data_IF_416189376870
#
_entry.id   IF_416189376870
#
_cell.length_a   1.000
_cell.length_b   1.000
_cell.length_c   1.000
_cell.angle_alpha   90.00
_cell.angle_beta   90.00
_cell.angle_gamma   90.00
#
_symmetry.space_group_name_H-M   'P 1'
#
loop_
_entity.id
_entity.type
_entity.pdbx_description
1 polymer ?
#
# COMPACT_ATOMS: atom_id res chain seq x y z
N UNK A 1 58.67 26.19 -31.80
CA UNK A 1 56.84 26.02 -31.86
C UNK A 1 56.39 25.70 -30.69
N UNK A 2 55.76 26.24 -29.77
CA UNK A 2 54.72 25.94 -28.40
C UNK A 2 53.84 25.79 -29.00
N UNK A 3 52.79 24.67 -28.40
CA UNK A 3 51.48 24.63 -28.34
C UNK A 3 50.61 25.61 -27.83
N UNK A 4 49.68 26.17 -28.27
CA UNK A 4 49.07 27.57 -27.46
C UNK A 4 47.88 27.40 -27.21
N UNK A 5 47.69 25.43 -27.12
CA UNK A 5 46.11 25.15 -26.28
C UNK A 5 45.17 24.89 -24.73
N UNK A 6 46.47 25.93 -23.83
CA UNK A 6 46.67 24.86 -22.45
C UNK A 6 46.75 26.23 -21.66
N UNK A 7 45.93 27.38 -21.67
CA UNK A 7 45.81 28.03 -20.91
C UNK A 7 44.35 28.68 -20.63
N UNK A 8 43.65 28.54 -20.27
CA UNK A 8 42.41 29.03 -20.15
C UNK A 8 40.58 28.26 -19.90
N UNK A 9 40.86 27.13 -19.11
CA UNK A 9 39.96 26.52 -18.65
C UNK A 9 40.07 26.70 -17.06
N UNK A 10 40.43 27.27 -16.28
CA UNK A 10 39.77 27.83 -14.89
C UNK A 10 38.67 28.77 -15.04
N UNK A 11 37.39 28.97 -15.70
CA UNK A 11 36.65 29.42 -15.71
C UNK A 11 36.51 30.34 -13.89
N UNK A 12 36.61 31.08 -13.19
CA UNK A 12 36.33 31.72 -11.88
C UNK A 12 34.72 30.85 -11.41
N UNK A 13 35.17 30.19 -11.15
CA UNK A 13 33.76 29.67 -10.23
C UNK A 13 33.46 30.71 -9.24
N UNK A 14 32.40 31.34 -9.50
CA UNK A 14 32.01 32.71 -8.34
C UNK A 14 31.42 31.77 -7.20
N UNK A 15 32.35 31.65 -6.17
CA UNK A 15 31.90 31.58 -4.79
C UNK A 15 30.87 31.79 -4.31
N UNK A 16 30.05 32.56 -4.36
CA UNK A 16 28.78 33.30 -4.20
C UNK A 16 27.74 32.44 -4.75
N UNK A 17 27.84 32.30 -6.14
CA UNK A 17 27.21 30.54 -6.81
C UNK A 17 27.34 29.77 -6.43
N UNK A 18 28.52 29.41 -6.06
CA UNK A 18 28.64 27.96 -5.19
C UNK A 18 27.96 27.49 -3.98
N UNK A 19 27.81 28.69 -3.10
CA UNK A 19 27.61 29.14 -1.81
C UNK A 19 25.81 28.51 -1.67
N UNK A 20 25.02 29.69 -3.11
CA UNK A 20 23.98 29.86 -2.98
C UNK A 20 23.42 28.39 -3.48
N UNK A 21 24.15 27.78 -4.50
CA UNK A 21 23.65 26.36 -4.38
C UNK A 21 23.61 25.61 -3.33
N UNK A 22 24.76 25.78 -2.76
CA UNK A 22 25.06 24.44 -1.66
C UNK A 22 23.77 24.62 -0.64
N UNK A 23 23.30 26.06 -0.25
CA UNK A 23 22.04 26.55 0.61
C UNK A 23 20.96 25.95 0.11
N UNK A 24 20.70 25.61 -1.30
CA UNK A 24 19.82 25.65 -1.79
C UNK A 24 19.72 23.97 -2.07
N UNK A 25 20.27 23.35 -2.37
CA UNK A 25 20.74 21.93 -2.17
C UNK A 25 20.35 21.54 -0.40
N UNK A 26 20.63 22.13 0.78
CA UNK A 26 20.40 21.82 1.69
C UNK A 26 18.91 22.28 2.50
N UNK A 27 18.71 22.93 1.37
CA UNK A 27 17.02 23.17 1.97
C UNK A 27 16.16 22.30 1.64
N UNK A 28 16.43 21.78 0.47
CA UNK A 28 15.54 21.16 -0.27
C UNK A 28 15.73 19.38 0.21
N UNK A 29 17.68 19.41 0.80
CA UNK A 29 17.46 17.70 1.20
C UNK A 29 16.82 17.75 2.77
N UNK A 30 16.56 19.00 3.63
CA UNK A 30 15.86 18.95 4.84
C UNK A 30 14.20 18.82 4.67
N UNK A 31 13.89 19.32 3.44
CA UNK A 31 12.39 18.71 3.04
C UNK A 31 12.35 17.18 2.75
N UNK A 32 13.62 16.77 2.14
CA UNK A 32 13.30 14.96 2.04
C UNK A 32 13.40 14.13 2.91
N UNK A 33 14.35 14.25 3.65
CA UNK A 33 14.96 14.27 4.92
C UNK A 33 14.42 14.18 6.13
N UNK A 34 13.68 14.92 6.04
CA UNK A 34 11.99 15.03 7.57
C UNK A 34 11.74 14.01 7.75
N UNK A 35 12.09 12.77 8.73
CA UNK A 35 11.90 11.36 8.57
C UNK A 35 10.38 11.56 9.27
N UNK A 36 9.82 10.82 8.02
CA UNK A 36 8.68 10.99 8.25
C UNK A 36 8.55 9.33 9.16
N UNK A 37 7.66 9.77 10.09
CA UNK A 37 7.80 8.79 11.55
C UNK A 37 7.13 7.48 10.73
N UNK A 38 7.66 6.20 11.04
CA UNK A 38 7.32 4.97 10.34
C UNK A 38 5.69 4.94 10.48
N UNK A 39 4.81 5.10 9.59
CA UNK A 39 3.20 4.90 9.68
C UNK A 39 3.60 3.99 10.42
N UNK A 40 2.76 3.92 11.65
CA UNK A 40 2.50 2.75 12.50
C UNK A 40 1.44 1.66 11.28
N UNK A 41 1.84 0.61 11.21
CA UNK A 41 1.53 -0.45 10.51
C UNK A 41 0.09 -0.65 11.27
N UNK A 42 -1.17 0.15 11.04
CA UNK A 42 -2.21 -1.15 12.30
C UNK A 42 -2.21 -3.04 11.69
N UNK A 43 -1.53 -3.52 12.57
CA UNK A 43 -1.60 -4.88 12.18
C UNK A 43 -2.76 -5.26 11.87
N UNK A 44 -3.63 -5.75 10.75
CA UNK A 44 -4.76 -6.44 10.38
C UNK A 44 -4.70 -7.51 11.35
N UNK A 45 -5.90 -7.04 12.15
CA UNK A 45 -7.00 -8.61 13.24
C UNK A 45 -7.23 -9.69 12.74
N UNK A 46 -6.23 -10.69 12.25
CA UNK A 46 -6.47 -11.88 12.02
C UNK A 46 -7.90 -12.31 12.46
N UNK A 47 -9.01 -12.87 11.52
CA UNK A 47 -10.20 -13.59 11.80
C UNK A 47 -10.05 -15.03 10.59
N UNK A 48 -10.71 -16.00 11.82
CA UNK A 48 -10.46 -17.27 11.63
C UNK A 48 -11.74 -17.63 10.30
N UNK A 49 -11.83 -18.72 9.71
CA UNK A 49 -12.76 -18.81 8.78
C UNK A 49 -14.57 -18.85 9.77
N UNK A 50 -14.21 -19.03 10.16
CA UNK A 50 -15.67 -19.79 11.73
C UNK A 50 -16.12 -17.69 11.64
N UNK A 51 -15.21 -17.10 11.87
CA UNK A 51 -16.12 -15.65 12.33
C UNK A 51 -16.14 -15.24 10.87
N UNK A 52 -15.45 -15.10 10.07
CA UNK A 52 -15.95 -14.72 8.74
C UNK A 52 -17.13 -15.54 8.34
N UNK A 53 -17.97 -16.48 8.14
CA UNK A 53 -18.70 -17.20 7.29
C UNK A 53 -19.66 -16.94 8.36
N UNK A 54 -19.79 -16.41 10.16
CA UNK A 54 -20.33 -16.18 10.32
C UNK A 54 -20.56 -14.45 10.56
N UNK A 55 -20.04 -14.01 10.26
CA UNK A 55 -20.08 -12.41 9.92
C UNK A 55 -20.68 -11.84 8.75
N UNK A 56 -20.64 -12.88 7.48
CA UNK A 56 -21.10 -12.89 6.46
C UNK A 56 -22.49 -13.08 5.81
N UNK A 57 -22.75 -14.55 6.81
CA UNK A 57 -24.09 -15.30 7.05
C UNK A 57 -24.33 -15.68 5.72
N UNK A 58 -23.33 -16.44 5.77
CA UNK A 58 -22.90 -17.64 4.49
C UNK A 58 -22.98 -18.88 5.06
N UNK A 59 -23.08 -19.69 3.93
CA UNK A 59 -22.65 -21.29 3.91
C UNK A 59 -21.05 -21.44 4.12
N UNK A 60 -20.32 -22.44 4.45
CA UNK A 60 -19.29 -23.01 4.21
C UNK A 60 -18.62 -23.20 2.51
N UNK A 61 -19.58 -23.96 1.72
CA UNK A 61 -19.64 -24.28 0.72
C UNK A 61 -19.82 -22.64 -0.01
N UNK A 62 -20.61 -21.97 0.06
CA UNK A 62 -20.76 -20.44 -0.88
C UNK A 62 -19.32 -19.59 -0.64
N UNK A 63 -18.51 -19.85 1.07
CA UNK A 63 -17.39 -19.12 1.07
C UNK A 63 -16.43 -19.86 -0.05
N UNK A 64 -16.25 -20.98 0.26
CA UNK A 64 -14.89 -21.77 -0.72
C UNK A 64 -15.17 -21.41 -2.57
N UNK A 65 -16.78 -21.28 -3.10
CA UNK A 65 -16.73 -20.95 -3.82
C UNK A 65 -17.00 -20.09 -4.59
N UNK A 66 -17.69 -18.66 -3.51
CA UNK A 66 -17.79 -17.65 -4.45
C UNK A 66 -17.15 -16.16 -3.61
N UNK A 67 -16.15 -16.69 -2.33
CA UNK A 67 -15.42 -15.64 -1.77
C UNK A 67 -14.03 -15.86 -1.46
N UNK A 68 -13.27 -17.22 -1.33
CA UNK A 68 -12.02 -17.45 -1.20
C UNK A 68 -11.44 -17.52 -2.63
N UNK A 69 -10.01 -16.26 -2.00
CA UNK A 69 -9.64 -15.70 -3.35
C UNK A 69 -10.14 -15.21 -4.80
N UNK A 70 -11.19 -14.91 -4.20
CA UNK A 70 -12.13 -13.75 -5.53
C UNK A 70 -12.28 -12.55 -4.61
N UNK A 71 -13.24 -12.62 -3.80
CA UNK A 71 -13.25 -11.44 -2.57
C UNK A 71 -13.10 -11.18 -1.24
N UNK A 72 -12.21 -12.44 -0.76
CA UNK A 72 -11.44 -11.92 0.13
C UNK A 72 -9.94 -12.41 0.10
N UNK A 73 -8.90 -12.45 -0.12
CA UNK A 73 -7.67 -12.77 0.07
C UNK A 73 -7.43 -13.34 1.27
N UNK A 74 -6.65 -14.19 1.77
CA UNK A 74 -5.96 -14.69 2.73
C UNK A 74 -4.53 -13.84 3.35
N UNK A 75 -4.84 -13.67 4.45
CA UNK A 75 -3.59 -12.80 5.25
C UNK A 75 -2.27 -13.64 5.29
N UNK A 76 -2.70 -14.73 6.47
CA UNK A 76 -1.69 -15.32 6.48
C UNK A 76 -2.44 -16.75 6.70
N UNK A 77 -1.24 -17.79 6.70
CA UNK A 77 -2.03 -19.37 6.75
C UNK A 77 -0.81 -19.89 7.86
N UNK A 78 -1.78 -20.54 8.80
CA UNK A 78 -1.46 -21.30 10.09
C UNK A 78 -1.77 -22.38 9.72
N UNK A 79 -0.31 -23.41 9.27
CA UNK A 79 -0.69 -25.04 9.01
C UNK A 79 -2.02 -24.69 7.50
N UNK A 80 -2.79 -25.78 7.90
CA UNK A 80 -3.96 -25.83 6.98
C UNK A 80 -5.42 -24.85 6.90
N UNK A 81 -4.87 -23.58 8.06
CA UNK A 81 -6.14 -22.73 8.70
C UNK A 81 -5.65 -21.24 7.94
N UNK A 82 -6.66 -20.99 6.86
CA UNK A 82 -6.29 -19.70 6.35
C UNK A 82 -6.99 -18.44 7.35
N UNK A 83 -6.58 -17.34 7.75
CA UNK A 83 -6.84 -16.39 8.29
C UNK A 83 -7.36 -14.84 7.29
N UNK A 84 -8.01 -14.14 7.64
CA UNK A 84 -8.72 -13.35 6.63
C UNK A 84 -8.66 -12.00 7.43
N UNK A 85 -8.50 -10.85 6.65
CA UNK A 85 -8.26 -9.46 7.78
C UNK A 85 -9.98 -9.02 7.74
N UNK A 86 -9.90 -8.73 9.24
CA UNK A 86 -11.46 -8.35 9.64
C UNK A 86 -12.27 -6.65 8.83
N UNK A 87 -10.69 -6.17 8.64
CA UNK A 87 -11.37 -4.92 7.96
C UNK A 87 -11.95 -5.02 6.69
N UNK A 88 -11.47 -5.81 5.80
CA UNK A 88 -11.47 -6.20 4.46
C UNK A 88 -12.93 -6.96 4.41
N UNK A 89 -13.15 -7.65 5.54
CA UNK A 89 -14.09 -8.75 5.56
C UNK A 89 -15.73 -7.67 6.07
N UNK A 90 -15.77 -6.75 7.16
CA UNK A 90 -16.22 -5.82 7.20
C UNK A 90 -16.62 -4.78 5.86
N UNK A 91 -15.56 -4.51 4.76
CA UNK A 91 -15.58 -3.61 3.89
C UNK A 91 -16.65 -4.41 2.68
N UNK A 92 -15.94 -5.63 2.90
CA UNK A 92 -17.05 -6.52 2.26
C UNK A 92 -18.62 -6.64 2.07
N UNK A 93 -19.56 -6.34 3.44
CA UNK A 93 -20.50 -6.55 3.83
C UNK A 93 -20.82 -4.85 3.77
N UNK A 94 -19.77 -4.24 3.97
CA UNK A 94 -20.44 -2.19 3.57
C UNK A 94 -20.38 -2.14 2.26
N UNK A 95 -19.64 -2.58 1.04
CA UNK A 95 -20.41 -2.64 0.04
C UNK A 95 -21.25 -3.58 -0.86
N UNK A 96 -21.70 -4.88 0.13
CA UNK A 96 -23.03 -5.35 0.16
C UNK A 96 -24.05 -4.24 0.38
N UNK A 97 -24.36 -3.49 1.18
CA UNK A 97 -25.04 -3.04 1.56
C UNK A 97 -25.53 -2.09 1.03
N UNK A 98 -24.38 -0.81 0.68
CA UNK A 98 -24.28 0.11 -0.71
C UNK A 98 -24.71 -0.32 -2.31
N UNK A 99 -24.69 -1.27 -2.36
CA UNK A 99 -24.57 -1.77 -3.93
C UNK A 99 -26.38 -2.40 -3.85
N UNK A 100 -26.94 -2.51 -2.86
CA UNK A 100 -28.61 -2.32 -2.96
C UNK A 100 -29.74 -3.09 -3.83
N UNK A 101 -29.17 -4.27 -4.71
CA UNK A 101 -29.35 -4.60 -5.98
C UNK A 101 -29.03 -6.60 -4.98
N UNK A 102 -30.16 -7.15 -4.58
CA UNK A 102 -29.28 -8.38 -4.09
C UNK A 102 -28.90 -9.06 -5.15
N UNK A 103 -28.04 -10.04 -4.40
CA UNK A 103 -26.93 -11.25 -4.99
C UNK A 103 -27.89 -12.38 -5.29
N UNK A 104 -29.51 -12.49 -5.36
CA UNK A 104 -30.82 -13.46 -5.86
C UNK A 104 -30.68 -14.11 -7.08
N UNK A 105 -29.85 -12.97 -7.86
CA UNK A 105 -29.85 -13.37 -9.22
C UNK A 105 -29.05 -14.15 -9.82
N UNK A 106 -27.98 -14.97 -8.41
CA UNK A 106 -26.99 -16.35 -8.74
C UNK A 106 -27.48 -17.48 -7.98
N UNK A 107 -28.78 -17.43 -7.12
CA UNK A 107 -29.28 -18.20 -6.78
C UNK A 107 -30.42 -18.95 -7.34
N UNK A 108 -30.60 -19.69 -8.07
CA UNK A 108 -32.07 -20.25 -8.21
C UNK A 108 -31.27 -22.02 -8.67
N UNK A 109 -32.54 -22.68 -8.23
CA UNK A 109 -32.16 -24.11 -7.92
C UNK A 109 -31.83 -24.71 -9.35
#
# INVERSE_FOLDING_TARGET
MGNPYFCGLMENIDSKEILLTVIRISELLEQLLTPTAPKEVEMPEPADLYWVIKKLGISRSTFYSRIRKKLLQPVCRIGNREYYDRGEVLNLIRRKQDADRPFNKYLQP
#
